data_IF_952186039815
#
_entry.id   IF_952186039815
#
_cell.length_a   1.000
_cell.length_b   1.000
_cell.length_c   1.000
_cell.angle_alpha   90.00
_cell.angle_beta   90.00
_cell.angle_gamma   90.00
#
_symmetry.space_group_name_H-M   'P 1'
#
loop_
_entity.id
_entity.type
_entity.pdbx_description
1 polymer ?
#
# COMPACT_ATOMS: atom_id res chain seq x y z
N UNK A 1 -13.51 -1.91 -1.38
CA UNK A 1 -12.92 -3.23 -1.69
C UNK A 1 -11.29 -3.08 -1.13
N UNK A 2 -10.97 -4.14 -0.43
CA UNK A 2 -9.56 -3.69 0.02
C UNK A 2 -8.68 -4.42 -1.21
N UNK A 3 -7.59 -3.58 -1.46
CA UNK A 3 -6.68 -3.89 -2.16
C UNK A 3 -5.57 -3.95 -2.21
N UNK A 4 -4.62 -4.79 -2.51
CA UNK A 4 -3.35 -4.87 -2.22
C UNK A 4 -2.17 -4.45 -3.45
N UNK A 5 -1.46 -3.68 -3.03
CA UNK A 5 -0.70 -2.55 -4.35
C UNK A 5 0.73 -2.95 -4.09
N UNK A 6 1.44 -3.29 -4.90
CA UNK A 6 2.96 -3.97 -4.48
C UNK A 6 3.23 -2.87 -5.44
N UNK A 7 4.67 -2.31 -4.63
CA UNK A 7 5.27 -0.73 -5.38
C UNK A 7 7.04 -1.34 -5.90
N UNK A 8 7.42 -0.59 -6.62
CA UNK A 8 8.53 -0.71 -7.26
C UNK A 8 9.06 1.27 -6.75
N UNK A 9 10.64 0.97 -6.83
CA UNK A 9 11.22 2.24 -6.98
C UNK A 9 10.38 3.47 -5.90
N UNK A 10 10.50 2.42 -4.38
CA UNK A 10 9.48 3.17 -3.39
C UNK A 10 10.64 4.31 -2.92
N UNK A 11 9.66 5.26 -2.45
CA UNK A 11 10.16 6.19 -1.21
C UNK A 11 9.47 6.40 -0.42
N UNK A 12 10.02 6.43 0.98
CA UNK A 12 9.32 6.68 1.93
C UNK A 12 9.24 8.38 2.38
N UNK A 13 8.53 9.10 2.71
CA UNK A 13 8.52 10.79 2.68
C UNK A 13 8.11 11.28 3.86
N UNK A 14 8.56 11.85 4.65
CA UNK A 14 7.91 12.35 6.60
C UNK A 14 7.72 13.62 5.67
N UNK A 15 6.70 13.94 4.78
CA UNK A 15 6.12 15.31 4.50
C UNK A 15 5.02 14.77 4.58
N UNK A 16 3.83 15.75 5.47
CA UNK A 16 2.87 15.45 5.12
C UNK A 16 1.79 15.57 4.25
N UNK A 17 0.39 14.41 4.37
CA UNK A 17 -0.45 13.72 3.50
C UNK A 17 -0.82 15.17 2.20
N UNK A 18 -0.90 14.60 1.51
CA UNK A 18 -1.93 15.60 -0.25
C UNK A 18 -3.07 14.93 -0.07
N UNK A 19 -3.41 15.93 -1.34
CA UNK A 19 -4.92 15.96 -0.66
C UNK A 19 -5.36 14.67 -2.02
N UNK A 20 -4.09 14.69 -3.03
CA UNK A 20 -4.02 13.34 -3.83
C UNK A 20 -3.89 12.07 -3.21
N UNK A 21 -3.22 11.57 -2.27
CA UNK A 21 -2.63 10.95 -1.84
C UNK A 21 -3.82 9.71 -1.48
N UNK A 22 -3.75 8.71 -1.70
CA UNK A 22 -4.17 7.31 -1.25
C UNK A 22 -4.27 6.93 -0.32
N UNK A 23 -5.22 6.74 0.39
CA UNK A 23 -5.30 6.00 1.93
C UNK A 23 -4.16 5.01 2.03
N UNK A 24 -3.07 4.69 3.04
CA UNK A 24 -2.40 3.25 3.14
C UNK A 24 -2.80 2.97 4.75
N UNK A 25 -4.12 1.86 4.51
CA UNK A 25 -4.42 0.84 6.15
C UNK A 25 -2.98 0.22 6.77
N UNK A 26 -2.52 -0.35 5.66
CA UNK A 26 -1.39 -1.36 6.08
C UNK A 26 -0.01 -0.63 5.36
N UNK A 27 0.77 -0.86 5.81
CA UNK A 27 2.42 -1.20 4.89
C UNK A 27 3.20 -1.91 4.99
N UNK A 28 3.57 -2.34 4.51
CA UNK A 28 4.60 -3.83 5.26
C UNK A 28 5.55 -3.96 3.78
N UNK A 29 6.75 -4.19 4.50
CA UNK A 29 8.60 -3.59 3.88
C UNK A 29 8.75 -4.94 4.37
N UNK A 30 9.46 -5.92 2.96
CA UNK A 30 10.60 -7.47 3.20
C UNK A 30 11.76 -6.83 2.78
N UNK A 31 12.37 -7.19 3.56
CA UNK A 31 14.26 -6.56 3.07
C UNK A 31 14.20 -8.02 2.66
N UNK A 32 13.83 -9.02 1.74
CA UNK A 32 14.86 -10.21 1.51
C UNK A 32 15.54 -10.11 0.06
N UNK A 33 16.16 -10.87 -0.10
CA UNK A 33 17.27 -10.93 -1.74
C UNK A 33 16.67 -10.49 -2.30
N UNK A 34 15.19 -10.57 -2.83
CA UNK A 34 14.07 -9.93 -3.58
C UNK A 34 13.13 -8.78 -2.93
N UNK A 35 13.53 -7.38 -2.59
CA UNK A 35 12.99 -6.58 -1.95
C UNK A 35 11.11 -6.49 -1.98
N UNK A 36 10.21 -6.44 -1.03
CA UNK A 36 9.24 -6.44 -1.40
C UNK A 36 8.14 -5.55 -0.38
N UNK A 37 7.57 -4.85 -1.52
CA UNK A 37 7.12 -3.72 -0.70
C UNK A 37 5.57 -3.56 -1.01
N UNK A 38 4.61 -3.45 -0.37
CA UNK A 38 3.09 -3.37 -0.59
C UNK A 38 2.44 -2.57 0.28
N UNK A 39 1.17 -1.80 -0.18
CA UNK A 39 0.57 -0.99 0.51
C UNK A 39 -1.30 -1.53 0.72
N UNK A 40 -1.68 -2.06 1.71
CA UNK A 40 -3.47 -2.21 1.60
C UNK A 40 -4.06 -0.72 1.46
N UNK A 41 -5.04 -0.46 0.36
CA UNK A 41 -5.85 0.23 0.45
C UNK A 41 -7.21 -0.02 0.41
N UNK A 42 -7.89 0.56 1.21
CA UNK A 42 -9.30 0.90 0.56
C UNK A 42 -9.71 2.25 -0.09
N UNK A 43 -9.39 1.84 -2.10
CA UNK A 43 -9.44 2.63 -2.57
C UNK A 43 -11.27 2.05 -3.09
N UNK A 44 -11.93 3.12 -4.08
CA UNK A 44 -12.42 2.15 -5.49
C UNK A 44 -12.31 2.66 -6.59
N UNK A 45 -10.94 3.28 -6.89
CA UNK A 45 -10.05 3.44 -7.86
C UNK A 45 -8.84 2.75 -7.71
N UNK A 46 -8.65 1.61 -8.22
CA UNK A 46 -7.39 1.23 -8.44
C UNK A 46 -6.45 1.59 -9.32
N UNK A 47 -5.32 1.84 -8.72
CA UNK A 47 -3.97 2.71 -10.12
C UNK A 47 -3.76 1.87 -10.68
N UNK A 48 -3.83 1.63 -12.11
CA UNK A 48 -3.06 0.79 -12.99
C UNK A 48 -1.54 0.38 -12.65
N UNK A 49 -1.08 -0.79 -13.51
CA UNK A 49 0.13 -1.51 -13.24
C UNK A 49 0.95 0.50 -14.07
N UNK A 50 2.33 0.49 -13.40
CA UNK A 50 3.41 1.18 -14.10
C UNK A 50 3.41 3.15 -13.66
N UNK A 51 2.03 3.39 -13.00
CA UNK A 51 1.69 4.48 -12.76
C UNK A 51 2.32 4.60 -11.18
N UNK A 52 2.88 6.48 -11.56
CA UNK A 52 3.81 6.67 -10.12
C UNK A 52 2.52 6.73 -8.79
N UNK A 53 2.40 6.46 -8.21
CA UNK A 53 1.71 6.58 -6.80
C UNK A 53 1.62 7.40 -5.61
N UNK A 54 1.39 7.96 -4.98
CA UNK A 54 1.81 8.31 -3.77
C UNK A 54 0.85 7.81 -2.69
N UNK A 55 0.83 7.40 -1.58
CA UNK A 55 0.18 6.97 0.05
C UNK A 55 0.23 7.69 1.34
N UNK A 56 -0.95 7.77 1.58
CA UNK A 56 -0.54 8.64 3.18
C UNK A 56 -1.16 7.68 4.30
N UNK A 57 -0.37 7.44 5.28
CA UNK A 57 -0.72 6.27 6.19
C UNK A 57 -2.12 7.18 6.69
N UNK A 58 -3.09 6.21 7.26
CA UNK A 58 -4.75 6.23 7.86
C UNK A 58 -4.25 7.23 8.79
N UNK A 59 -3.68 6.64 9.64
CA UNK A 59 -3.24 6.85 11.15
C UNK A 59 -1.76 7.44 11.14
N UNK A 60 -1.11 8.51 12.25
CA UNK A 60 -0.18 8.51 12.64
C UNK A 60 0.92 7.67 13.00
N UNK A 61 1.94 6.95 13.31
CA UNK A 61 2.59 6.26 13.41
C UNK A 61 3.70 6.63 14.19
N UNK A 62 4.41 7.62 14.36
CA UNK A 62 5.95 8.18 14.51
C UNK A 62 7.18 7.39 14.31
N UNK A 63 7.09 6.61 13.24
CA UNK A 63 7.70 5.99 12.29
C UNK A 63 8.99 5.99 11.61
N UNK A 64 8.72 7.53 11.05
CA UNK A 64 9.59 8.00 10.83
C UNK A 64 9.18 8.66 9.04
N UNK A 65 7.91 8.37 8.69
CA UNK A 65 7.57 8.62 7.40
C UNK A 65 5.79 8.72 7.74
N UNK A 66 4.91 9.85 6.91
CA UNK A 66 3.92 9.50 6.31
C UNK A 66 3.29 9.36 5.36
N UNK A 67 4.29 9.24 4.42
CA UNK A 67 3.84 8.85 2.73
C UNK A 67 4.54 7.63 2.46
N UNK A 68 4.32 6.79 1.67
CA UNK A 68 4.78 5.84 0.43
C UNK A 68 4.58 6.09 -0.67
N UNK A 69 5.41 6.83 -1.65
CA UNK A 69 5.46 7.28 -3.05
C UNK A 69 6.43 6.05 -3.33
N UNK A 70 5.57 5.40 -5.10
CA UNK A 70 6.29 4.78 -5.92
C UNK A 70 5.80 4.13 -7.17
N UNK A 71 6.47 3.59 -7.97
CA UNK A 71 5.14 2.92 -9.35
C UNK A 71 4.77 1.48 -8.72
N UNK A 72 3.30 1.42 -9.26
CA UNK A 72 2.51 0.23 -9.07
C UNK A 72 3.46 -1.03 -10.00
N UNK A 73 3.64 -2.16 -9.53
CA UNK A 73 4.06 -2.83 -9.98
C UNK A 73 3.11 -4.10 -10.35
N UNK A 74 2.11 -4.64 -9.10
CA UNK A 74 1.17 -5.18 -9.49
C UNK A 74 -0.19 -5.07 -8.48
N UNK A 75 -0.98 -5.54 -8.69
CA UNK A 75 -2.02 -5.17 -7.77
C UNK A 75 -3.14 -6.80 -7.40
N UNK A 76 -3.13 -6.52 -6.58
CA UNK A 76 -3.58 -8.25 -5.83
C UNK A 76 -4.95 -7.73 -5.00
N UNK A 77 -6.69 -8.32 -5.80
CA UNK A 77 -7.84 -7.71 -4.76
C UNK A 77 -7.32 -9.22 -3.83
N UNK A 78 -7.74 -8.64 -2.12
CA UNK A 78 -8.09 -9.13 -1.07
C UNK A 78 -9.42 -10.34 -1.45
N UNK A 79 -9.49 -11.30 -2.05
CA UNK A 79 -10.80 -12.06 -1.67
C UNK A 79 -11.11 -12.41 -0.61
N UNK A 80 -12.31 -12.10 0.30
CA UNK A 80 -12.67 -12.58 1.39
C UNK A 80 -12.26 -14.08 1.93
N UNK A 81 -11.51 -14.35 2.82
CA UNK A 81 -11.07 -15.74 3.23
C UNK A 81 -12.31 -16.40 3.42
N UNK A 82 -13.12 -17.33 2.59
CA UNK A 82 -14.16 -17.79 3.69
C UNK A 82 -13.63 -18.73 4.92
N UNK A 83 -13.90 -18.22 5.88
CA UNK A 83 -13.48 -18.82 7.10
C UNK A 83 -14.45 -20.05 6.86
N UNK A 84 -13.24 -21.41 6.96
CA UNK A 84 -13.35 -23.03 6.71
C UNK A 84 -14.37 -22.80 8.02
N UNK A 85 -15.70 -23.57 8.80
CA UNK A 85 -15.87 -24.13 9.28
C UNK A 85 -15.24 -25.31 10.08
N UNK A 86 -14.66 -24.76 11.41
CA UNK A 86 -14.27 -25.71 12.22
C UNK A 86 -15.27 -26.59 12.39
N UNK A 87 -14.65 -28.09 11.85
CA UNK A 87 -15.49 -29.26 12.10
C UNK A 87 -14.82 -30.10 13.42
#
# INVERSE_FOLDING_TARGET
MTVRIYLTAVRFDPAPPEPADLPAERVFIHASEVPEIWVETETATVPERGKAVAFALVRPMSIGFNRVLGTVERVAAKRGRAVEPIV
#
